data_IF_275353669557
#
_entry.id   IF_275353669557
#
_cell.length_a   1.000
_cell.length_b   1.000
_cell.length_c   1.000
_cell.angle_alpha   90.00
_cell.angle_beta   90.00
_cell.angle_gamma   90.00
#
_symmetry.space_group_name_H-M   'P 1'
#
loop_
_entity.id
_entity.type
_entity.pdbx_description
1 polymer ?
#
# COMPACT_ATOMS: atom_id res chain seq x y z
N UNK A 1 -37.10 -25.74 13.15
CA UNK A 1 -37.23 -24.15 12.18
C UNK A 1 -35.64 -23.48 12.05
N UNK A 2 -34.61 -23.86 11.14
CA UNK A 2 -35.01 -24.16 9.68
C UNK A 2 -35.71 -23.44 8.79
N UNK A 3 -35.07 -22.58 8.65
CA UNK A 3 -34.77 -21.71 7.71
C UNK A 3 -33.94 -20.47 7.41
N UNK A 4 -32.94 -19.64 6.52
CA UNK A 4 -31.82 -19.19 5.85
C UNK A 4 -30.47 -19.36 6.82
N UNK A 5 -29.90 -20.91 6.32
CA UNK A 5 -28.76 -20.39 5.59
C UNK A 5 -27.84 -19.91 4.09
N UNK A 6 -27.86 -18.74 4.02
CA UNK A 6 -27.64 -18.66 2.26
C UNK A 6 -26.59 -19.06 2.21
N UNK A 7 -26.70 -19.81 0.97
CA UNK A 7 -25.06 -19.97 0.80
C UNK A 7 -24.35 -19.12 0.51
N UNK A 8 -23.13 -18.64 0.87
CA UNK A 8 -21.85 -17.81 0.51
C UNK A 8 -21.87 -17.86 -0.74
N UNK A 9 -22.35 -16.76 -1.53
CA UNK A 9 -21.97 -16.23 -2.97
C UNK A 9 -21.23 -16.04 -3.14
N UNK A 10 -20.31 -16.26 -4.08
CA UNK A 10 -18.44 -15.52 -4.75
C UNK A 10 -19.35 -13.85 -5.24
N UNK A 11 -19.10 -13.62 -4.56
CA UNK A 11 -19.55 -11.68 -5.67
C UNK A 11 -18.82 -11.31 -6.18
N UNK A 12 -16.95 -11.92 -6.49
CA UNK A 12 -16.19 -11.05 -7.75
C UNK A 12 -15.22 -12.09 -7.99
N UNK A 13 -14.00 -11.83 -8.89
CA UNK A 13 -12.86 -12.52 -9.48
C UNK A 13 -11.98 -11.63 -9.03
N UNK A 14 -11.15 -11.55 -8.21
CA UNK A 14 -9.69 -10.18 -8.25
C UNK A 14 -8.88 -10.93 -8.30
N UNK A 15 -7.84 -10.86 -9.05
CA UNK A 15 -6.42 -11.34 -8.94
C UNK A 15 -6.11 -12.78 -9.17
N UNK A 16 -6.94 -13.54 -9.60
CA UNK A 16 -7.23 -15.10 -9.40
C UNK A 16 -8.00 -15.44 -7.95
N UNK A 17 -8.44 -15.13 -7.11
CA UNK A 17 -8.94 -15.56 -6.31
C UNK A 17 -10.64 -15.18 -6.58
N UNK A 18 -11.02 -15.75 -5.70
CA UNK A 18 -12.77 -16.01 -5.30
C UNK A 18 -12.84 -14.62 -4.10
N UNK A 19 -13.67 -13.77 -4.05
CA UNK A 19 -14.14 -13.21 -3.38
C UNK A 19 -15.36 -13.41 -2.93
N UNK A 20 -15.68 -13.09 -1.81
CA UNK A 20 -16.93 -13.77 -0.83
C UNK A 20 -17.46 -12.48 -0.13
N UNK A 21 -18.44 -11.73 -0.03
CA UNK A 21 -18.73 -10.77 0.69
C UNK A 21 -20.07 -10.57 1.26
N UNK A 22 -20.50 -10.52 2.30
CA UNK A 22 -21.03 -10.41 2.78
C UNK A 22 -21.29 -10.23 5.09
N UNK A 23 -22.58 -10.28 5.04
CA UNK A 23 -22.71 -10.07 6.67
C UNK A 23 -22.35 -11.42 7.06
N UNK A 24 -21.65 -11.32 8.73
CA UNK A 24 -21.64 -12.95 9.60
C UNK A 24 -20.52 -13.99 8.71
N UNK A 25 -20.46 -13.17 7.68
CA UNK A 25 -19.36 -14.56 6.68
C UNK A 25 -18.39 -15.23 7.61
N UNK A 26 -17.74 -14.91 9.05
CA UNK A 26 -16.72 -15.54 9.83
C UNK A 26 -17.54 -16.74 10.57
N UNK A 27 -19.00 -16.84 10.81
CA UNK A 27 -19.74 -17.90 11.28
C UNK A 27 -19.70 -18.98 9.91
N UNK A 28 -20.29 -18.43 8.78
CA UNK A 28 -20.01 -19.26 7.80
C UNK A 28 -19.38 -20.12 7.35
N UNK A 29 -17.69 -20.12 7.17
CA UNK A 29 -16.32 -19.94 6.97
C UNK A 29 -16.62 -21.80 7.17
N UNK A 30 -16.65 -22.54 8.20
CA UNK A 30 -16.76 -23.85 7.57
C UNK A 30 -17.86 -24.42 6.69
N UNK A 31 -18.52 -23.53 6.84
CA UNK A 31 -19.49 -24.35 5.54
C UNK A 31 -19.17 -23.87 4.10
N UNK A 32 -18.71 -23.03 3.88
CA UNK A 32 -17.56 -22.53 2.51
C UNK A 32 -16.41 -23.47 2.22
N UNK A 33 -15.38 -23.73 3.12
CA UNK A 33 -14.42 -23.90 3.14
C UNK A 33 -14.80 -25.60 2.87
N UNK A 34 -15.59 -26.12 3.27
CA UNK A 34 -15.94 -27.55 3.16
C UNK A 34 -16.16 -28.14 1.85
N UNK A 35 -17.13 -27.41 1.40
CA UNK A 35 -17.26 -27.52 -0.06
C UNK A 35 -16.02 -27.34 -1.04
N UNK A 36 -14.44 -27.37 -0.65
CA UNK A 36 -13.64 -27.18 -1.70
C UNK A 36 -12.49 -28.41 -0.88
N UNK A 37 -12.51 -28.39 0.69
CA UNK A 37 -11.55 -29.58 1.46
C UNK A 37 -12.53 -30.47 2.35
N UNK A 38 -12.75 -31.60 1.59
CA UNK A 38 -12.82 -32.87 2.61
C UNK A 38 -11.96 -33.20 3.65
N UNK A 39 -12.51 -33.24 4.76
CA UNK A 39 -12.54 -33.65 6.23
C UNK A 39 -10.79 -33.08 6.84
N UNK A 40 -10.04 -31.68 6.77
CA UNK A 40 -8.74 -31.61 7.14
C UNK A 40 -8.21 -30.91 8.35
N UNK A 41 -7.09 -30.86 8.08
CA UNK A 41 -6.13 -30.20 9.33
C UNK A 41 -6.38 -28.34 8.69
N UNK A 42 -6.43 -27.52 9.36
CA UNK A 42 -6.47 -26.55 8.98
C UNK A 42 -5.19 -25.24 9.79
N UNK A 43 -5.08 -24.83 9.34
CA UNK A 43 -3.94 -23.85 9.80
C UNK A 43 -4.51 -22.59 9.77
N UNK A 44 -5.09 -21.80 11.10
CA UNK A 44 -5.27 -21.05 11.25
C UNK A 44 -3.95 -19.54 11.88
N UNK A 45 -4.09 -18.55 10.76
CA UNK A 45 -3.05 -17.65 11.38
C UNK A 45 -3.75 -16.15 11.60
N UNK A 46 -3.45 -15.59 12.68
CA UNK A 46 -4.00 -14.35 13.40
C UNK A 46 -3.11 -12.95 13.79
N UNK A 47 -2.94 -11.96 13.15
CA UNK A 47 -2.70 -11.43 13.67
C UNK A 47 -2.62 -10.69 15.35
N UNK A 48 -2.04 -10.27 16.27
CA UNK A 48 -1.98 -9.95 17.86
C UNK A 48 -3.41 -9.37 17.66
N UNK A 49 -3.61 -8.70 17.05
CA UNK A 49 -5.39 -7.27 17.32
C UNK A 49 -6.68 -8.54 16.83
N UNK A 50 -6.17 -9.67 16.39
CA UNK A 50 -7.32 -10.48 15.60
C UNK A 50 -7.52 -11.76 16.18
N UNK A 51 -6.67 -11.80 17.08
CA UNK A 51 -6.76 -12.91 18.08
C UNK A 51 -8.71 -13.50 18.81
N UNK A 52 -9.20 -12.74 19.02
CA UNK A 52 -10.73 -12.98 19.38
C UNK A 52 -11.46 -13.82 18.47
N UNK A 53 -11.21 -12.95 17.31
CA UNK A 53 -11.97 -13.12 16.08
C UNK A 53 -11.03 -14.68 15.68
N UNK A 54 -10.00 -14.96 15.69
CA UNK A 54 -9.53 -15.74 15.51
C UNK A 54 -9.73 -17.33 16.21
N UNK A 55 -9.93 -17.37 17.69
CA UNK A 55 -10.68 -18.03 18.22
C UNK A 55 -11.90 -18.51 17.95
N UNK A 56 -12.78 -17.48 17.77
CA UNK A 56 -14.64 -17.50 17.54
C UNK A 56 -14.26 -18.07 16.01
N UNK A 57 -13.17 -18.14 15.23
CA UNK A 57 -13.42 -18.96 13.80
C UNK A 57 -12.81 -19.99 13.95
N UNK A 58 -12.03 -20.75 14.89
CA UNK A 58 -11.56 -21.79 15.10
C UNK A 58 -12.50 -22.91 16.16
N UNK A 59 -13.10 -22.20 17.11
CA UNK A 59 -14.24 -22.70 17.31
C UNK A 59 -15.41 -23.24 16.58
N UNK A 60 -15.60 -22.54 15.37
CA UNK A 60 -17.09 -22.51 14.64
C UNK A 60 -16.03 -23.78 13.67
N UNK A 61 -15.14 -23.58 13.14
CA UNK A 61 -14.48 -24.64 12.14
C UNK A 61 -14.44 -26.22 13.53
N UNK A 62 -14.23 -26.03 14.28
CA UNK A 62 -13.76 -27.37 15.37
C UNK A 62 -15.35 -27.96 15.55
N UNK A 63 -16.48 -26.96 15.86
CA UNK A 63 -17.85 -27.39 16.17
C UNK A 63 -18.21 -28.18 14.47
N UNK A 64 -17.81 -27.82 13.60
CA UNK A 64 -18.07 -28.38 11.86
C UNK A 64 -16.92 -29.85 11.84
N UNK A 65 -16.38 -30.27 12.83
CA UNK A 65 -15.12 -31.68 12.33
C UNK A 65 -14.05 -31.44 12.46
N UNK A 66 -13.88 -29.93 11.84
CA UNK A 66 -12.38 -29.69 11.66
C UNK A 66 -10.95 -29.59 12.69
N UNK A 67 -10.09 -30.11 12.41
CA UNK A 67 -8.99 -29.74 13.64
C UNK A 67 -8.03 -28.96 13.17
N UNK A 68 -7.80 -27.58 13.95
CA UNK A 68 -7.63 -26.29 14.12
C UNK A 68 -6.31 -26.35 14.68
N UNK A 69 -5.41 -25.77 14.29
CA UNK A 69 -4.38 -25.79 14.58
C UNK A 69 -3.95 -23.80 14.70
N UNK A 70 -4.05 -22.68 15.73
CA UNK A 70 -4.29 -21.36 15.88
C UNK A 70 -2.47 -20.94 16.20
N UNK A 71 -1.79 -19.92 15.02
CA UNK A 71 -0.32 -19.59 15.25
C UNK A 71 -0.80 -18.05 14.99
N UNK A 72 0.29 -16.98 15.94
CA UNK A 72 0.26 -15.91 15.86
C UNK A 72 1.10 -15.73 14.38
N UNK A 73 0.69 -14.71 13.24
CA UNK A 73 1.71 -14.37 12.44
C UNK A 73 3.07 -13.35 13.01
N UNK A 74 3.27 -12.91 14.40
CA UNK A 74 4.70 -12.72 14.61
C UNK A 74 5.24 -13.88 15.43
N UNK A 75 4.72 -15.07 15.29
CA UNK A 75 5.46 -16.70 16.32
C UNK A 75 6.33 -16.86 14.70
N UNK A 76 7.37 -17.54 15.19
CA UNK A 76 8.10 -19.11 14.60
C UNK A 76 7.84 -20.29 14.52
N UNK A 77 7.05 -20.93 13.67
CA UNK A 77 6.54 -21.92 13.70
C UNK A 77 6.96 -23.03 12.29
N UNK A 78 6.83 -24.07 12.55
CA UNK A 78 6.86 -25.04 11.42
C UNK A 78 5.42 -25.43 11.31
N UNK A 79 4.77 -24.85 9.75
CA UNK A 79 3.89 -25.55 9.71
C UNK A 79 3.16 -27.30 9.55
N UNK A 80 2.70 -27.63 10.03
CA UNK A 80 2.09 -29.02 10.08
C UNK A 80 1.68 -29.91 8.91
N UNK A 81 2.48 -30.58 8.63
CA UNK A 81 2.56 -31.57 6.71
C UNK A 81 1.07 -31.76 6.60
N UNK A 82 0.22 -31.79 7.53
CA UNK A 82 -1.03 -32.75 7.54
C UNK A 82 -1.99 -31.44 7.10
N UNK A 83 -1.96 -30.19 7.29
CA UNK A 83 -2.56 -29.14 6.73
C UNK A 83 -2.91 -29.07 5.34
N UNK A 84 -4.02 -28.85 4.43
CA UNK A 84 -4.24 -29.09 3.41
C UNK A 84 -4.82 -27.53 2.99
N UNK A 85 -5.34 -26.48 4.02
CA UNK A 85 -5.93 -25.74 4.17
C UNK A 85 -5.17 -24.48 5.38
N UNK A 86 -4.84 -22.79 4.17
CA UNK A 86 -3.99 -22.16 5.50
C UNK A 86 -5.37 -21.14 5.13
N UNK A 87 -5.88 -20.62 6.54
CA UNK A 87 -6.56 -19.64 6.69
C UNK A 87 -5.77 -18.14 7.30
N UNK A 88 -6.09 -16.92 6.64
CA UNK A 88 -5.74 -15.88 7.72
C UNK A 88 -6.76 -15.17 8.30
N UNK A 89 -6.54 -15.05 9.30
CA UNK A 89 -7.38 -13.91 9.77
C UNK A 89 -6.77 -12.59 9.93
N UNK A 90 -6.92 -11.82 9.51
CA UNK A 90 -6.23 -10.46 9.84
C UNK A 90 -5.98 -9.58 8.54
N UNK A 91 -4.93 -8.96 8.44
CA UNK A 91 -4.94 -8.05 7.34
C UNK A 91 -3.15 -8.55 6.44
N UNK A 92 -2.54 -7.41 6.07
CA UNK A 92 -1.25 -8.05 5.41
C UNK A 92 -0.46 -8.77 6.02
N UNK A 93 -0.36 -8.58 7.53
CA UNK A 93 0.90 -9.35 8.22
C UNK A 93 0.42 -10.97 7.80
N UNK A 94 -0.76 -10.92 8.49
CA UNK A 94 -1.48 -12.57 8.37
C UNK A 94 -1.35 -13.31 7.33
N UNK A 95 -1.60 -12.43 5.86
CA UNK A 95 -1.93 -12.53 4.68
C UNK A 95 -0.61 -13.26 4.14
N UNK A 96 0.68 -12.68 4.60
CA UNK A 96 1.73 -12.85 3.95
C UNK A 96 2.26 -14.16 4.85
N UNK A 97 1.77 -14.05 6.14
CA UNK A 97 2.75 -15.64 6.67
C UNK A 97 1.98 -16.69 6.21
N UNK A 98 0.50 -16.69 5.95
CA UNK A 98 -0.55 -17.54 5.28
C UNK A 98 0.15 -18.05 4.23
N UNK A 99 0.30 -16.98 3.10
CA UNK A 99 0.87 -17.76 2.40
C UNK A 99 1.91 -17.96 2.17
N UNK A 100 3.18 -17.60 2.67
CA UNK A 100 4.42 -18.38 3.12
C UNK A 100 3.98 -20.28 3.50
N UNK A 101 3.07 -19.56 4.50
CA UNK A 101 3.06 -21.34 5.18
C UNK A 101 2.20 -22.48 3.72
N UNK A 102 1.27 -21.84 3.63
CA UNK A 102 0.75 -22.89 2.09
C UNK A 102 1.55 -23.12 1.40
N UNK A 103 2.48 -22.06 0.86
CA UNK A 103 3.51 -22.32 -0.12
C UNK A 103 4.05 -23.39 0.11
N UNK A 104 4.86 -23.61 1.64
CA UNK A 104 5.41 -24.59 2.08
C UNK A 104 4.86 -25.96 2.40
N UNK A 105 3.56 -25.81 2.31
CA UNK A 105 2.49 -27.08 2.62
C UNK A 105 1.85 -27.81 1.65
N UNK A 106 2.08 -27.15 0.18
CA UNK A 106 1.13 -27.14 -0.91
C UNK A 106 -0.42 -27.19 -0.74
N UNK A 107 -0.60 -26.48 0.23
CA UNK A 107 -2.05 -26.08 0.57
C UNK A 107 -2.82 -25.23 0.10
N UNK A 108 -3.80 -24.96 -0.07
CA UNK A 108 -4.62 -24.03 0.20
C UNK A 108 -4.82 -23.02 0.50
N UNK A 109 -5.22 -21.66 0.19
CA UNK A 109 -4.88 -20.34 0.81
C UNK A 109 -5.83 -19.60 0.99
N UNK A 110 -6.93 -19.25 2.56
CA UNK A 110 -7.91 -18.39 2.12
C UNK A 110 -7.30 -17.22 3.27
N UNK A 111 -7.96 -15.99 2.55
CA UNK A 111 -7.75 -14.37 3.72
C UNK A 111 -9.07 -14.11 4.35
N UNK A 112 -9.75 -14.20 5.44
CA UNK A 112 -10.67 -13.43 6.28
C UNK A 112 -10.10 -12.09 6.79
N UNK A 113 -10.14 -11.05 5.66
CA UNK A 113 -9.85 -9.87 6.05
C UNK A 113 -10.64 -9.45 7.29
N UNK A 114 -9.82 -8.90 7.90
CA UNK A 114 -11.11 -8.34 8.93
C UNK A 114 -10.21 -6.56 9.31
N UNK A 115 -9.31 -6.25 8.46
CA UNK A 115 -8.95 -4.69 8.07
C UNK A 115 -8.53 -4.49 6.53
N UNK A 116 -9.01 -3.29 6.19
CA UNK A 116 -8.49 -2.81 4.96
C UNK A 116 -7.33 -2.12 5.00
N UNK A 117 -6.27 -2.58 5.40
CA UNK A 117 -5.45 -2.08 5.53
C UNK A 117 -4.07 -1.53 4.44
N UNK A 118 -4.25 -2.50 3.55
CA UNK A 118 -3.21 -3.10 2.21
C UNK A 118 -3.90 -3.16 1.17
N UNK A 119 -3.65 -2.84 0.23
CA UNK A 119 -3.82 -3.49 -0.90
C UNK A 119 -3.06 -4.58 -1.74
N UNK A 120 -1.91 -5.29 -0.81
CA UNK A 120 -1.23 -6.64 -1.40
C UNK A 120 -1.41 -7.74 -0.48
N UNK A 121 -2.94 -8.01 -0.52
CA UNK A 121 -3.62 -9.25 -0.32
C UNK A 121 -3.09 -9.92 -1.18
N UNK A 122 -3.42 -10.09 -2.09
CA UNK A 122 -3.41 -10.71 -2.91
C UNK A 122 -2.20 -11.03 -3.93
N UNK A 123 -1.15 -10.07 -3.75
CA UNK A 123 0.14 -9.76 -4.34
C UNK A 123 1.21 -10.89 -4.11
N UNK A 124 1.89 -11.22 -5.20
CA UNK A 124 2.96 -12.67 -4.99
C UNK A 124 2.13 -13.83 -5.32
N UNK A 125 1.03 -13.57 -5.55
CA UNK A 125 -0.21 -14.42 -5.81
C UNK A 125 -0.49 -15.86 -4.61
N UNK A 126 -1.16 -16.96 -5.09
CA UNK A 126 -1.27 -18.02 -3.88
C UNK A 126 -2.36 -18.37 -2.87
N UNK A 127 -3.11 -16.93 -2.98
CA UNK A 127 -4.10 -16.72 -2.32
C UNK A 127 -5.52 -17.33 -3.43
N UNK A 128 -6.13 -18.34 -2.70
CA UNK A 128 -7.54 -18.85 -3.52
C UNK A 128 -9.06 -17.99 -3.31
N UNK A 129 -8.71 -18.02 -1.70
CA UNK A 129 -10.29 -17.15 -1.45
C UNK A 129 -9.61 -15.72 -0.59
N UNK A 130 -10.68 -14.70 -0.83
CA UNK A 130 -10.91 -13.82 0.15
C UNK A 130 -12.50 -13.48 0.72
N UNK A 131 -12.43 -13.52 2.00
CA UNK A 131 -14.20 -13.31 2.61
C UNK A 131 -13.29 -11.97 3.56
N UNK A 132 -14.93 -11.48 3.33
CA UNK A 132 -15.10 -10.38 3.44
C UNK A 132 -16.69 -10.19 4.29
N UNK A 133 -15.96 -10.05 6.03
CA UNK A 133 -16.95 -9.78 6.80
C UNK A 133 -17.47 -8.30 6.61
N UNK A 134 -19.11 -8.26 6.34
CA UNK A 134 -19.08 -6.94 6.69
C UNK A 134 -18.99 -6.16 8.25
N UNK A 135 -19.48 -6.74 9.09
CA UNK A 135 -19.75 -6.24 10.38
C UNK A 135 -18.36 -6.25 11.09
N UNK A 136 -17.15 -7.29 10.71
CA UNK A 136 -15.88 -7.02 11.06
C UNK A 136 -15.23 -5.96 10.61
N UNK A 137 -15.07 -5.59 9.15
CA UNK A 137 -14.85 -4.34 8.50
C UNK A 137 -15.33 -2.91 9.20
N UNK A 138 -16.52 -3.00 9.04
CA UNK A 138 -16.79 -1.85 9.85
C UNK A 138 -16.94 -1.74 11.26
N UNK A 139 -16.49 -2.66 11.74
CA UNK A 139 -16.38 -2.25 13.15
C UNK A 139 -14.65 -2.24 13.54
N UNK A 140 -13.67 -2.42 12.34
CA UNK A 140 -12.21 -2.16 12.34
C UNK A 140 -11.97 -0.86 12.95
N UNK A 141 -10.71 -0.72 13.61
CA UNK A 141 -9.83 0.23 14.05
C UNK A 141 -9.81 2.01 12.93
N UNK A 142 -10.62 2.78 13.31
CA UNK A 142 -10.41 3.69 12.47
C UNK A 142 -9.27 4.11 11.89
N UNK A 143 -8.14 3.54 12.35
CA UNK A 143 -6.75 3.92 12.21
C UNK A 143 -6.59 3.17 10.69
N UNK A 144 -7.04 1.83 10.72
CA UNK A 144 -6.99 1.00 9.60
C UNK A 144 -7.60 1.49 8.60
N UNK A 145 -9.13 1.56 8.64
CA UNK A 145 -9.86 1.99 7.58
C UNK A 145 -9.25 3.25 7.10
N UNK A 146 -9.01 4.57 7.81
CA UNK A 146 -8.35 5.31 7.30
C UNK A 146 -6.96 5.14 6.37
N UNK A 147 -6.02 3.93 6.63
CA UNK A 147 -5.02 3.50 6.07
C UNK A 147 -5.43 3.04 4.66
N UNK A 148 -6.63 2.46 4.85
CA UNK A 148 -7.14 1.79 3.60
C UNK A 148 -7.51 2.72 2.32
N UNK A 149 -8.46 3.70 3.41
CA UNK A 149 -9.17 4.88 2.33
C UNK A 149 -7.88 5.59 1.67
N UNK A 150 -6.70 5.94 2.73
CA UNK A 150 -5.54 6.82 1.97
C UNK A 150 -4.45 6.04 0.93
N UNK A 151 -4.69 4.60 0.65
CA UNK A 151 -4.12 4.12 -0.04
C UNK A 151 -5.02 4.55 -1.83
N UNK A 152 -6.28 4.61 -1.67
CA UNK A 152 -7.24 4.94 -2.45
C UNK A 152 -7.27 5.71 -2.75
N UNK A 153 -7.40 7.14 -2.18
CA UNK A 153 -7.36 8.63 -2.39
C UNK A 153 -5.83 8.83 -2.56
N UNK A 154 -4.15 7.99 -2.85
CA UNK A 154 -3.46 8.29 -3.52
C UNK A 154 -3.32 7.98 -4.73
N UNK A 155 -4.50 7.32 -5.19
CA UNK A 155 -4.23 6.35 -6.55
C UNK A 155 -4.27 7.64 -8.10
N UNK A 156 -4.80 8.81 -7.75
CA UNK A 156 -4.83 9.97 -8.79
C UNK A 156 -3.23 10.61 -9.07
N UNK A 157 -2.88 10.37 -7.51
CA UNK A 157 -1.11 10.87 -8.14
C UNK A 157 -0.51 10.14 -9.10
N UNK A 158 -0.51 8.27 -8.02
CA UNK A 158 -0.03 7.25 -8.54
C UNK A 158 -0.10 7.54 -10.02
N UNK A 159 -1.43 7.58 -10.90
CA UNK A 159 -1.83 7.53 -12.31
C UNK A 159 -1.20 8.66 -13.10
N UNK A 160 -0.58 10.02 -12.32
CA UNK A 160 -0.20 11.14 -12.88
C UNK A 160 1.23 10.67 -12.76
N UNK A 161 1.85 10.03 -12.09
CA UNK A 161 3.48 9.56 -11.84
C UNK A 161 3.52 8.91 -13.38
N UNK A 162 2.40 7.50 -13.59
CA UNK A 162 2.53 6.60 -14.24
C UNK A 162 2.10 6.92 -16.12
N UNK A 163 1.24 8.20 -15.77
CA UNK A 163 1.25 8.49 -17.50
C UNK A 163 2.59 9.99 -17.49
N UNK A 164 3.40 10.29 -16.90
CA UNK A 164 4.56 10.70 -16.76
C UNK A 164 5.62 9.85 -17.25
N UNK A 165 6.07 8.71 -17.13
CA UNK A 165 6.54 7.41 -16.95
C UNK A 165 6.42 7.16 -18.75
N UNK A 166 5.07 6.83 -19.10
CA UNK A 166 4.76 5.89 -20.07
C UNK A 166 5.10 7.36 -21.34
N UNK A 167 4.67 8.68 -21.21
CA UNK A 167 5.14 9.85 -22.30
C UNK A 167 6.90 9.63 -22.27
N UNK A 168 7.36 10.27 -21.20
CA UNK A 168 8.91 9.20 -21.06
C UNK A 168 9.57 8.32 -21.95
N UNK A 169 8.80 7.11 -21.72
CA UNK A 169 9.01 5.96 -22.53
C UNK A 169 8.57 5.62 -24.02
N UNK A 170 7.83 6.75 -24.53
CA UNK A 170 7.27 7.04 -26.13
C UNK A 170 5.67 5.65 -26.05
N UNK A 171 5.38 5.22 -25.00
CA UNK A 171 3.97 4.27 -24.50
C UNK A 171 2.94 4.75 -24.67
N UNK A 172 1.87 4.61 -25.70
CA UNK A 172 1.15 5.18 -25.45
C UNK A 172 0.14 5.64 -24.20
N UNK A 173 -0.28 7.02 -23.57
CA UNK A 173 -0.70 7.33 -22.61
C UNK A 173 -1.92 6.60 -22.07
N UNK A 174 -2.32 5.66 -21.25
CA UNK A 174 -3.60 5.84 -20.68
C UNK A 174 -4.51 6.99 -20.65
N UNK A 175 -5.79 6.67 -20.85
CA UNK A 175 -6.22 7.65 -20.45
C UNK A 175 -6.63 7.80 -19.00
N UNK A 176 -6.08 9.30 -18.55
CA UNK A 176 -6.00 10.05 -17.31
C UNK A 176 -7.43 10.39 -17.10
N UNK A 177 -8.22 9.12 -16.06
CA UNK A 177 -8.81 8.96 -15.47
C UNK A 177 -8.95 9.23 -14.03
N UNK A 178 -9.22 10.66 -13.23
CA UNK A 178 -9.74 10.91 -11.78
C UNK A 178 -10.65 9.84 -11.54
N UNK A 179 -10.04 8.82 -10.71
CA UNK A 179 -10.71 7.19 -9.87
C UNK A 179 -11.81 8.66 -8.58
N UNK A 180 -12.68 8.67 -9.02
CA UNK A 180 -13.63 9.21 -7.66
C UNK A 180 -14.42 7.80 -7.34
N UNK A 181 -14.00 8.59 -5.92
CA UNK A 181 -14.25 7.83 -4.91
C UNK A 181 -15.86 8.16 -4.37
N UNK A 182 -16.61 7.62 -4.30
CA UNK A 182 -17.77 7.63 -3.54
C UNK A 182 -17.73 8.10 -2.44
N UNK A 183 -18.66 9.27 -1.92
CA UNK A 183 -18.19 10.33 -0.78
C UNK A 183 -18.07 9.01 0.30
N UNK A 184 -18.61 8.23 0.90
CA UNK A 184 -18.78 6.93 1.70
C UNK A 184 -18.39 6.22 1.60
N UNK A 185 -17.89 4.71 1.67
CA UNK A 185 -17.59 3.50 1.50
C UNK A 185 -17.44 2.74 2.81
N UNK A 186 -18.46 1.90 2.76
CA UNK A 186 -18.52 0.61 3.65
C UNK A 186 -16.92 0.37 3.95
N UNK A 187 -16.89 -0.87 5.18
CA UNK A 187 -15.94 -1.48 5.16
C UNK A 187 -15.55 -2.32 4.03
N UNK A 188 -16.71 -3.66 3.52
CA UNK A 188 -16.30 -4.32 2.48
C UNK A 188 -15.77 -3.52 1.00
N UNK A 189 -16.45 -2.30 1.22
CA UNK A 189 -16.33 -1.53 -0.54
C UNK A 189 -14.86 -0.94 -0.39
N UNK A 190 -14.51 -0.32 0.33
CA UNK A 190 -13.08 -0.37 0.54
C UNK A 190 -12.12 -1.34 0.91
N UNK A 191 -12.41 -2.38 1.39
CA UNK A 191 -11.75 -3.44 1.04
C UNK A 191 -11.71 -4.07 -0.21
N UNK A 192 -12.62 -4.15 -1.16
CA UNK A 192 -12.74 -4.40 -2.37
C UNK A 192 -12.23 -3.64 -3.27
N UNK A 193 -12.39 -2.29 -3.35
CA UNK A 193 -11.18 -1.46 -4.10
C UNK A 193 -10.08 -1.57 -3.70
N UNK A 194 -9.41 -1.98 -2.24
CA UNK A 194 -8.14 -2.17 -2.19
C UNK A 194 -7.62 -3.46 -3.13
N UNK A 195 -8.18 -4.57 -2.91
CA UNK A 195 -8.28 -5.45 -3.67
C UNK A 195 -7.83 -5.91 -5.49
N UNK A 196 -8.58 -4.70 -5.81
CA UNK A 196 -8.73 -4.51 -7.38
C UNK A 196 -7.15 -3.60 -7.06
N UNK A 197 -7.28 -2.34 -6.66
CA UNK A 197 -6.01 -1.59 -6.39
C UNK A 197 -4.57 -2.18 -6.50
N UNK A 198 -4.48 -3.68 -6.29
CA UNK A 198 -3.55 -4.66 -5.44
C UNK A 198 -2.98 -5.03 -7.03
N UNK A 199 -4.27 -5.75 -7.16
CA UNK A 199 -4.74 -6.60 -8.81
C UNK A 199 -3.94 -5.75 -9.79
N UNK A 200 -4.13 -4.68 -9.78
CA UNK A 200 -3.24 -3.58 -10.90
C UNK A 200 -1.53 -3.03 -10.80
N UNK A 201 -1.15 -3.45 -9.49
CA UNK A 201 -0.04 -2.73 -9.23
C UNK A 201 1.04 -3.76 -9.30
N UNK A 202 0.29 -5.27 -9.19
CA UNK A 202 1.10 -6.51 -9.16
C UNK A 202 2.63 -6.59 -9.45
N UNK A 203 2.91 -6.03 -11.37
CA UNK A 203 3.17 -6.55 -11.90
C UNK A 203 4.69 -5.40 -12.14
N UNK A 204 4.53 -4.65 -11.15
CA UNK A 204 5.26 -3.09 -11.24
C UNK A 204 6.75 -3.64 -10.56
N UNK A 205 7.83 -3.33 -11.50
CA UNK A 205 9.12 -3.60 -11.24
C UNK A 205 9.82 -2.53 -10.13
N UNK A 206 9.44 -1.46 -10.16
CA UNK A 206 9.55 -0.05 -9.41
C UNK A 206 8.48 0.29 -8.92
N UNK A 207 8.43 0.77 -7.99
CA UNK A 207 7.65 1.61 -7.05
C UNK A 207 7.19 3.07 -7.44
N UNK A 208 6.07 3.21 -7.03
CA UNK A 208 5.77 4.98 -7.95
C UNK A 208 6.02 5.89 -6.72
N UNK A 209 6.30 7.31 -6.99
CA UNK A 209 7.18 8.05 -5.95
C UNK A 209 5.77 8.00 -4.38
N UNK A 210 5.10 7.80 -5.02
CA UNK A 210 3.80 7.69 -3.41
C UNK A 210 4.38 6.72 -2.72
N UNK A 211 4.54 5.30 -3.41
CA UNK A 211 4.69 4.19 -2.96
C UNK A 211 5.78 4.33 -1.99
N UNK A 212 7.12 4.98 -2.78
CA UNK A 212 8.26 5.11 -1.80
C UNK A 212 8.42 5.55 -1.20
N UNK A 213 8.31 6.92 -1.47
CA UNK A 213 8.12 8.05 0.03
C UNK A 213 7.41 7.23 0.93
N UNK A 214 6.58 6.75 0.83
CA UNK A 214 5.55 5.75 1.71
C UNK A 214 5.97 5.00 2.77
N UNK A 215 7.21 3.96 1.76
CA UNK A 215 7.54 2.84 2.25
C UNK A 215 9.56 3.70 3.16
N UNK A 216 9.97 4.94 2.81
CA UNK A 216 10.55 5.38 3.87
C UNK A 216 10.39 6.49 5.23
N UNK A 217 9.23 6.53 4.76
CA UNK A 217 8.60 7.37 6.16
C UNK A 217 8.76 6.75 7.51
N UNK A 218 8.24 5.46 7.32
CA UNK A 218 8.51 4.58 8.77
C UNK A 218 9.75 4.19 9.33
N UNK A 219 11.02 4.54 8.56
CA UNK A 219 12.12 4.20 9.11
C UNK A 219 12.62 5.59 9.87
N UNK A 220 12.35 6.39 8.94
CA UNK A 220 12.74 8.07 9.56
C UNK A 220 12.00 8.21 10.84
N UNK A 221 10.64 7.61 11.08
CA UNK A 221 10.08 7.85 12.13
C UNK A 221 10.41 7.10 13.40
N UNK A 222 11.27 6.16 13.16
CA UNK A 222 11.83 4.80 14.02
C UNK A 222 12.94 5.71 14.82
N UNK A 223 14.07 5.76 13.47
CA UNK A 223 15.03 6.66 13.46
C UNK A 223 15.10 8.09 14.44
N UNK A 224 13.62 8.97 14.77
CA UNK A 224 14.01 9.30 15.35
C UNK A 224 12.74 9.94 16.70
N UNK A 225 13.07 7.87 16.82
CA UNK A 225 12.26 7.59 18.54
C UNK A 225 10.48 8.12 18.33
N UNK A 226 10.05 8.09 17.07
CA UNK A 226 8.87 8.49 16.84
C UNK A 226 7.93 6.83 16.96
N UNK A 227 6.64 6.43 16.88
CA UNK A 227 5.90 5.15 16.47
C UNK A 227 5.40 5.66 14.92
N UNK A 228 5.56 4.66 14.05
CA UNK A 228 5.41 4.85 12.70
C UNK A 228 4.15 4.36 12.53
N UNK A 229 3.23 5.02 11.83
CA UNK A 229 2.26 4.89 10.93
C UNK A 229 1.56 4.07 10.00
N UNK A 230 0.56 3.51 9.91
CA UNK A 230 0.48 2.33 8.45
C UNK A 230 0.97 3.41 7.18
N UNK A 231 1.18 2.46 6.35
CA UNK A 231 1.81 2.85 5.26
C UNK A 231 1.19 3.34 4.01
N UNK A 232 -0.70 2.79 4.62
CA UNK A 232 -1.24 3.96 3.64
C UNK A 232 -2.01 5.02 3.97
N UNK A 233 -1.45 5.36 5.76
CA UNK A 233 -2.06 6.51 5.94
C UNK A 233 -0.50 7.90 5.37
N UNK A 234 0.56 7.01 5.58
CA UNK A 234 1.72 8.02 4.61
C UNK A 234 1.86 7.82 3.31
N UNK A 235 0.64 7.20 2.47
CA UNK A 235 0.92 6.99 0.63
C UNK A 235 -0.04 8.43 0.94
N UNK A 236 -1.32 8.80 1.43
CA UNK A 236 -2.18 9.92 1.47
C UNK A 236 -1.20 10.70 1.68
N UNK A 237 -0.58 11.48 2.48
CA UNK A 237 0.27 12.60 2.92
C UNK A 237 1.11 12.48 1.82
N UNK A 238 1.84 11.27 1.41
CA UNK A 238 2.96 12.15 0.42
C UNK A 238 2.42 11.95 -1.17
N UNK A 239 0.97 11.84 -1.17
CA UNK A 239 0.33 12.23 -2.57
C UNK A 239 -0.29 13.18 -2.46
N UNK A 240 -0.68 14.15 -1.17
CA UNK A 240 -0.62 15.50 -0.74
C UNK A 240 0.28 16.15 -1.23
N UNK A 241 1.73 15.89 -0.82
CA UNK A 241 2.82 16.89 -0.69
C UNK A 241 3.50 16.47 -1.82
N UNK A 242 3.65 15.65 -2.48
CA UNK A 242 4.34 15.37 -4.08
C UNK A 242 2.87 16.41 -5.06
N UNK A 243 2.29 16.32 -4.54
CA UNK A 243 0.94 17.00 -5.76
C UNK A 243 1.77 18.35 -6.20
N UNK A 244 1.73 18.42 -4.44
CA UNK A 244 1.67 20.07 -4.35
C UNK A 244 3.35 20.37 -4.68
N UNK A 245 4.76 19.76 -4.78
CA UNK A 245 5.31 20.11 -4.99
C UNK A 245 5.65 19.64 -6.60
N UNK A 246 5.00 19.11 -7.67
CA UNK A 246 4.94 18.42 -8.71
C UNK A 246 4.52 20.03 -9.23
N UNK A 247 3.36 20.85 -8.50
CA UNK A 247 2.49 21.78 -9.35
C UNK A 247 3.59 22.72 -8.95
N UNK A 248 4.50 23.45 -8.18
CA UNK A 248 5.58 24.21 -8.14
C UNK A 248 6.62 24.25 -9.13
N UNK A 249 7.02 23.10 -9.14
CA UNK A 249 8.60 22.47 -9.98
C UNK A 249 7.71 22.87 -11.17
N UNK A 250 6.34 22.49 -12.06
CA UNK A 250 5.94 22.33 -13.26
C UNK A 250 5.60 23.64 -13.35
N UNK A 251 5.17 24.92 -12.33
CA UNK A 251 5.21 26.62 -12.88
C UNK A 251 6.08 27.39 -13.01
N UNK A 252 7.78 27.05 -12.30
CA UNK A 252 8.75 27.33 -12.31
C UNK A 252 9.66 26.94 -13.94
N UNK A 253 9.33 28.15 -14.19
CA UNK A 253 10.96 27.72 -15.87
C UNK A 253 11.83 26.60 -15.59
N UNK A 254 12.13 26.09 -16.48
CA UNK A 254 13.68 24.64 -16.41
C UNK A 254 14.36 25.46 -16.56
N UNK A 255 15.04 25.84 -15.18
CA UNK A 255 16.33 26.12 -15.22
C UNK A 255 17.74 25.37 -14.95
N UNK A 256 18.21 24.31 -16.01
CA UNK A 256 19.01 23.13 -15.99
C UNK A 256 20.20 23.69 -15.55
N UNK A 257 20.68 23.73 -14.23
CA UNK A 257 21.59 24.30 -14.00
C UNK A 257 22.16 23.86 -12.43
N UNK A 258 21.62 22.79 -12.11
CA UNK A 258 21.92 22.03 -11.06
C UNK A 258 22.71 20.89 -11.03
N UNK A 259 23.84 20.43 -10.65
CA UNK A 259 24.40 19.40 -10.47
C UNK A 259 23.90 18.27 -10.40
N UNK A 260 24.17 17.13 -10.99
CA UNK A 260 23.37 15.63 -11.02
C UNK A 260 23.56 15.39 -8.97
N UNK A 261 22.25 14.20 -9.21
CA UNK A 261 21.98 14.15 -7.89
C UNK A 261 23.19 13.15 -7.24
N UNK A 262 23.32 13.48 -6.11
CA UNK A 262 24.37 12.25 -5.48
C UNK A 262 23.97 10.72 -5.27
N UNK A 263 24.06 10.05 -6.11
CA UNK A 263 23.17 8.57 -5.79
C UNK A 263 23.84 8.10 -5.03
N UNK A 264 25.21 7.88 -5.04
CA UNK A 264 26.27 6.85 -3.88
C UNK A 264 25.40 7.50 -2.21
N UNK A 265 25.12 8.81 -2.70
CA UNK A 265 24.83 9.15 -0.73
C UNK A 265 23.63 8.92 -0.73
N UNK A 266 22.66 8.74 -1.42
CA UNK A 266 21.27 8.66 -1.58
C UNK A 266 20.81 6.80 -1.20
N UNK A 267 21.75 5.86 -1.83
CA UNK A 267 21.89 4.40 -2.10
C UNK A 267 22.20 3.89 -0.49
N UNK A 268 23.40 5.06 -0.58
CA UNK A 268 23.99 4.71 1.32
C UNK A 268 23.01 4.76 2.36
N UNK A 269 22.60 6.09 2.52
CA UNK A 269 21.42 6.66 2.95
C UNK A 269 20.28 5.22 2.93
N UNK A 270 19.99 5.15 2.04
CA UNK A 270 18.92 4.07 2.01
C UNK A 270 18.89 2.78 2.36
N UNK A 271 20.35 2.13 2.10
CA UNK A 271 20.69 1.20 2.91
C UNK A 271 21.03 0.88 4.56
N UNK A 272 21.25 1.76 4.71
CA UNK A 272 21.67 2.15 6.60
C UNK A 272 20.17 2.73 7.21
N UNK A 273 19.44 2.83 6.88
CA UNK A 273 17.64 3.51 7.08
C UNK A 273 16.94 2.15 6.58
N UNK A 274 17.22 1.44 5.81
CA UNK A 274 15.66 0.31 5.46
C UNK A 274 16.93 -1.15 5.60
N UNK A 275 18.39 -1.17 5.82
CA UNK A 275 18.47 -2.83 6.53
C UNK A 275 18.70 -3.01 4.95
N UNK A 276 18.64 -3.03 3.87
CA UNK A 276 19.02 -3.67 2.50
C UNK A 276 20.13 -3.68 2.12
N UNK A 277 20.47 -4.62 1.29
CA UNK A 277 21.89 -4.56 0.45
C UNK A 277 21.78 -3.41 -0.86
N UNK A 278 22.96 -3.01 -1.09
CA UNK A 278 23.41 -1.85 -1.60
C UNK A 278 22.85 -2.34 -2.65
N UNK A 279 23.60 -3.52 -3.00
CA UNK A 279 23.00 -4.40 -4.36
C UNK A 279 21.28 -4.13 -4.91
N UNK A 280 20.78 -4.87 -4.12
CA UNK A 280 19.20 -4.40 -4.04
C UNK A 280 18.53 -3.46 -4.42
N UNK A 281 19.12 -2.52 -3.49
CA UNK A 281 18.45 -1.00 -3.84
C UNK A 281 18.93 -0.93 -5.44
N UNK A 282 20.60 -0.86 -5.31
CA UNK A 282 20.90 -0.34 -6.86
C UNK A 282 19.87 -0.65 -8.22
N UNK A 283 19.68 -2.22 -7.86
CA UNK A 283 18.84 -2.87 -9.30
C UNK A 283 17.47 -1.48 -9.35
N UNK A 284 17.31 -0.83 -8.39
CA UNK A 284 15.94 -0.34 -8.29
C UNK A 284 16.51 1.20 -8.88
N UNK A 285 17.88 1.32 -8.80
CA UNK A 285 17.96 2.75 -8.96
C UNK A 285 18.04 3.07 -10.51
N UNK A 286 17.64 4.00 -10.91
CA UNK A 286 17.55 4.50 -12.64
C UNK A 286 18.84 5.54 -12.75
N UNK A 287 19.90 5.33 -13.19
CA UNK A 287 21.10 6.48 -14.07
C UNK A 287 20.67 6.63 -14.84
N UNK A 288 19.91 7.67 -14.92
CA UNK A 288 19.48 8.80 -16.32
C UNK A 288 20.88 8.93 -16.97
N UNK A 289 20.89 7.95 -17.93
CA UNK A 289 21.90 8.24 -19.40
C UNK A 289 21.78 9.92 -19.75
N UNK A 290 22.81 10.42 -20.43
CA UNK A 290 22.69 11.52 -21.10
C UNK A 290 21.04 11.94 -22.08
N UNK A 291 21.25 10.66 -22.48
CA UNK A 291 19.84 10.89 -23.47
C UNK A 291 18.86 10.87 -22.71
N UNK A 292 18.65 10.10 -21.70
CA UNK A 292 17.55 10.13 -20.93
C UNK A 292 17.14 11.57 -20.73
N UNK A 293 17.84 12.27 -19.70
CA UNK A 293 18.30 13.77 -19.37
C UNK A 293 17.39 14.83 -20.27
N UNK A 294 18.06 14.79 -21.58
CA UNK A 294 17.49 15.77 -22.88
C UNK A 294 16.32 15.69 -23.27
N UNK A 295 15.58 13.98 -23.24
CA UNK A 295 14.51 13.87 -23.70
C UNK A 295 12.87 14.24 -22.31
N UNK A 296 14.00 13.93 -21.00
CA UNK A 296 12.67 14.50 -19.96
C UNK A 296 12.75 16.25 -20.03
N UNK A 297 14.03 16.77 -20.17
CA UNK A 297 14.01 18.37 -19.97
C UNK A 297 13.14 18.80 -21.51
N UNK A 298 12.99 18.03 -22.60
CA UNK A 298 12.51 18.10 -23.99
C UNK A 298 10.70 17.77 -22.91
N UNK A 299 10.43 16.80 -23.05
CA UNK A 299 8.71 16.43 -22.37
C UNK A 299 8.57 17.62 -21.09
N UNK A 300 9.05 17.61 -20.00
CA UNK A 300 9.09 18.88 -19.15
C UNK A 300 8.82 20.09 -20.12
N UNK A 301 9.52 20.26 -20.74
CA UNK A 301 9.52 22.03 -21.42
C UNK A 301 8.24 22.03 -22.11
N UNK A 302 8.15 20.98 -23.34
CA UNK A 302 6.97 21.12 -24.39
C UNK A 302 5.52 21.26 -23.60
N UNK A 303 5.64 19.90 -23.01
CA UNK A 303 4.45 19.44 -22.27
C UNK A 303 3.99 19.88 -20.58
N UNK A 304 4.71 21.18 -20.16
CA UNK A 304 4.16 21.46 -19.22
C UNK A 304 2.77 21.97 -19.01
N UNK A 305 2.45 22.75 -19.70
CA UNK A 305 1.29 22.73 -19.65
C UNK A 305 -0.19 21.95 -18.93
N UNK A 306 0.23 20.70 -20.12
CA UNK A 306 -0.51 19.47 -19.88
C UNK A 306 -0.81 18.96 -18.57
N UNK A 307 0.75 18.65 -18.24
CA UNK A 307 1.40 18.16 -16.96
C UNK A 307 0.88 19.15 -15.94
N UNK A 308 0.95 20.22 -15.72
CA UNK A 308 0.04 21.22 -14.99
C UNK A 308 -1.89 20.92 -14.94
N UNK A 309 -2.15 21.00 -15.88
CA UNK A 309 -3.81 21.26 -16.17
C UNK A 309 -4.02 19.72 -15.47
N UNK A 310 -3.27 18.37 -15.98
CA UNK A 310 -3.82 17.08 -15.06
C UNK A 310 -3.43 16.84 -14.06
N UNK A 311 -2.61 17.87 -13.32
CA UNK A 311 -2.47 17.87 -11.30
C UNK A 311 -3.57 18.68 -10.80
N UNK A 312 -3.84 19.77 -12.08
CA UNK A 312 -5.35 20.29 -11.53
C UNK A 312 -6.19 20.00 -11.04
N UNK A 313 -6.43 18.84 -12.00
CA UNK A 313 -7.41 18.10 -12.16
C UNK A 313 -8.23 16.92 -11.01
N UNK A 314 -6.71 17.19 -10.19
CA UNK A 314 -6.49 16.01 -8.70
C UNK A 314 -6.82 17.17 -7.87
N UNK A 315 -8.43 16.81 -7.21
CA UNK A 315 -9.27 16.92 -5.86
C UNK A 315 -8.65 16.21 -4.94
N UNK A 316 -7.92 16.78 -4.77
CA UNK A 316 -6.67 16.68 -2.86
C UNK A 316 -7.19 17.07 -2.20
N UNK A 317 -7.65 18.19 -1.95
CA UNK A 317 -8.59 19.45 -0.95
C UNK A 317 -9.75 18.39 -0.02
N UNK A 318 -10.83 18.09 -1.08
CA UNK A 318 -11.60 17.63 -0.36
C UNK A 318 -11.54 16.19 0.12
N UNK A 319 -9.97 15.28 -0.99
CA UNK A 319 -9.71 14.13 0.01
C UNK A 319 -9.42 14.04 1.04
N UNK A 320 -8.68 15.40 1.57
CA UNK A 320 -7.74 15.72 3.01
C UNK A 320 -8.83 15.85 3.72
N UNK A 321 -10.28 16.93 3.47
CA UNK A 321 -11.25 16.80 4.53
C UNK A 321 -11.85 15.44 4.89
N UNK A 322 -12.19 14.89 3.34
CA UNK A 322 -12.75 13.11 4.17
C UNK A 322 -11.92 12.48 4.64
N UNK A 323 -11.02 12.62 4.96
CA UNK A 323 -9.75 11.17 5.71
C UNK A 323 -9.58 12.02 7.05
N UNK A 324 -9.59 12.74 7.06
CA UNK A 324 -9.26 13.74 8.44
C UNK A 324 -10.49 13.34 9.29
N UNK A 325 -11.91 13.44 8.77
CA UNK A 325 -12.98 12.67 9.32
C UNK A 325 -13.30 11.21 9.60
N UNK A 326 -12.04 10.77 9.04
CA UNK A 326 -12.66 9.28 9.64
C UNK A 326 -11.62 9.01 10.93
N UNK A 327 -10.74 10.33 11.41
CA UNK A 327 -10.34 10.38 12.99
C UNK A 327 -11.76 10.77 13.86
N UNK A 328 -11.97 10.27 14.99
CA UNK A 328 -12.67 11.18 16.07
C UNK A 328 -11.83 12.69 16.48
N UNK A 329 -10.29 12.25 16.66
CA UNK A 329 -9.48 14.13 16.43
C UNK A 329 -9.63 14.82 15.34
N UNK A 330 -10.01 15.17 14.22
CA UNK A 330 -9.54 16.09 13.32
C UNK A 330 -8.76 16.74 13.28
N UNK A 331 -7.57 16.49 13.18
CA UNK A 331 -6.20 17.30 13.42
C UNK A 331 -5.04 16.93 14.36
N UNK A 332 -5.57 16.18 15.58
CA UNK A 332 -4.62 16.07 16.68
C UNK A 332 -3.96 15.00 15.92
N UNK A 333 -4.35 14.15 15.26
CA UNK A 333 -3.66 12.75 15.34
C UNK A 333 -2.57 12.57 14.25
N UNK A 334 -2.37 13.81 12.90
CA UNK A 334 -0.95 13.90 12.77
C UNK A 334 0.00 14.54 13.30
N UNK A 335 -0.16 15.67 14.77
CA UNK A 335 0.37 16.30 15.44
C UNK A 335 1.62 15.37 16.32
N UNK A 336 2.99 16.30 15.60
CA UNK A 336 4.26 15.31 16.10
C UNK A 336 4.21 13.83 15.10
N UNK A 337 3.41 12.98 14.13
CA UNK A 337 3.91 12.15 13.51
C UNK A 337 4.64 12.60 12.35
N UNK A 338 4.63 13.66 12.21
CA UNK A 338 5.29 13.80 11.03
C UNK A 338 6.06 15.55 10.71
N UNK A 339 7.00 15.43 10.39
CA UNK A 339 7.29 17.13 9.97
C UNK A 339 8.08 17.01 8.70
N UNK A 340 7.73 18.93 7.99
CA UNK A 340 8.32 18.97 6.66
C UNK A 340 9.36 18.20 6.10
N UNK A 341 10.73 18.09 7.07
CA UNK A 341 12.16 17.58 6.73
C UNK A 341 11.99 16.23 7.02
N UNK A 342 10.86 15.58 7.65
CA UNK A 342 10.64 13.86 7.74
C UNK A 342 9.90 13.69 5.63
N UNK A 343 9.38 14.61 5.63
CA UNK A 343 8.88 14.68 4.40
C UNK A 343 9.75 14.88 2.89
N UNK A 344 10.39 15.84 3.46
CA UNK A 344 11.74 15.91 1.96
C UNK A 344 12.38 15.13 2.10
N UNK A 345 12.98 14.64 3.49
CA UNK A 345 14.12 13.60 3.23
C UNK A 345 14.00 12.01 2.56
N UNK A 346 12.70 11.80 2.84
CA UNK A 346 11.73 10.62 2.22
C UNK A 346 11.93 11.25 1.02
N UNK A 347 11.28 12.32 0.13
CA UNK A 347 11.48 12.47 -1.46
C UNK A 347 12.59 12.34 -1.56
N UNK A 348 13.93 12.96 -1.33
CA UNK A 348 14.89 12.46 -1.91
C UNK A 348 15.25 11.40 -1.90
N UNK A 349 15.33 10.12 -1.17
CA UNK A 349 15.72 9.46 -0.71
C UNK A 349 14.71 8.06 -1.82
N UNK A 350 13.39 8.60 -2.12
CA UNK A 350 12.11 7.89 -2.83
C UNK A 350 12.77 8.36 -4.16
N UNK A 351 13.34 9.77 -4.39
CA UNK A 351 13.37 9.73 -5.83
C UNK A 351 14.08 9.00 -6.57
N UNK A 352 15.50 8.21 -6.39
CA UNK A 352 16.72 7.34 -6.30
C UNK A 352 16.28 6.00 -6.35
N UNK A 353 14.84 5.61 -5.97
CA UNK A 353 14.08 4.56 -5.96
C UNK A 353 12.88 4.00 -6.83
N UNK A 354 11.77 5.42 -6.89
CA UNK A 354 11.04 5.15 -7.92
C UNK A 354 10.98 6.34 -9.53
N UNK A 355 9.86 5.15 -9.73
CA UNK A 355 9.77 6.70 -11.21
C UNK A 355 9.57 7.69 -11.02
N UNK A 356 8.77 8.03 -11.98
CA UNK A 356 7.85 9.42 -12.31
C UNK A 356 8.69 10.53 -12.39
N UNK A 357 7.80 11.96 -12.03
CA UNK A 357 8.47 13.15 -12.04
C UNK A 357 9.39 13.25 -10.93
N UNK A 358 9.40 12.81 -9.52
CA UNK A 358 9.84 12.50 -8.59
C UNK A 358 11.45 12.07 -9.01
N UNK A 359 11.67 11.27 -9.80
CA UNK A 359 12.48 10.67 -9.95
C UNK A 359 13.63 11.83 -11.04
N UNK A 360 12.81 12.13 -12.14
CA UNK A 360 13.43 13.26 -12.52
C UNK A 360 14.10 14.31 -12.07
N UNK A 361 13.13 15.24 -11.01
CA UNK A 361 13.61 15.94 -9.76
C UNK A 361 14.91 15.41 -9.19
N UNK A 362 14.96 14.25 -8.77
CA UNK A 362 16.00 13.51 -8.01
C UNK A 362 17.72 13.82 -8.82
N UNK A 363 17.01 13.12 -10.34
CA UNK A 363 18.15 13.00 -11.09
C UNK A 363 18.76 14.48 -11.98
N UNK A 364 18.04 15.72 -11.49
CA UNK A 364 18.34 16.84 -11.65
C UNK A 364 19.21 17.30 -10.39
N UNK A 365 19.30 16.79 -9.81
CA UNK A 365 19.88 17.40 -8.21
C UNK A 365 19.01 18.69 -7.95
N UNK A 366 17.79 18.77 -8.09
CA UNK A 366 16.70 19.47 -7.78
C UNK A 366 16.41 18.84 -6.11
N UNK A 367 16.41 18.08 -5.91
CA UNK A 367 15.62 17.44 -4.28
C UNK A 367 16.88 17.83 -3.55
N UNK A 368 18.53 17.44 -3.84
CA UNK A 368 19.49 17.49 -3.20
C UNK A 368 19.61 19.05 -2.91
N UNK A 369 19.18 20.10 -3.56
CA UNK A 369 19.27 21.52 -3.43
C UNK A 369 18.43 21.82 -2.58
N UNK A 370 16.79 21.61 -2.58
CA UNK A 370 16.00 21.67 -1.59
C UNK A 370 16.70 21.62 -0.66
N UNK A 371 17.07 20.84 0.12
CA UNK A 371 17.50 19.97 1.25
C UNK A 371 18.63 20.55 1.67
N UNK A 372 19.41 21.13 1.08
CA UNK A 372 20.74 21.51 1.41
C UNK A 372 20.52 22.94 2.20
N UNK A 373 19.49 23.73 1.94
CA UNK A 373 19.05 24.75 3.30
C UNK A 373 19.86 24.52 4.59
N UNK A 374 19.98 24.88 5.48
CA UNK A 374 21.17 25.35 6.28
C UNK A 374 20.37 24.56 7.60
N UNK A 375 21.08 23.69 7.96
CA UNK A 375 20.83 23.16 9.59
C UNK A 375 21.15 24.25 10.35
N UNK A 376 19.40 24.88 10.61
CA UNK A 376 19.48 25.63 11.48
C UNK A 376 19.86 24.83 12.62
N UNK A 377 20.76 24.83 13.36
CA UNK A 377 20.92 24.41 14.68
C UNK A 377 19.24 24.65 16.03
N UNK A 378 18.67 23.93 15.81
CA UNK A 378 17.71 24.10 16.96
C UNK A 378 18.22 23.72 18.03
N UNK A 379 19.20 24.81 18.81
CA UNK A 379 19.89 24.41 20.12
C UNK A 379 20.00 25.99 20.86
N UNK A 380 19.40 26.32 20.88
CA UNK A 380 18.82 27.06 22.03
C UNK A 380 17.61 26.72 23.14
#
# INVERSE_FOLDING_TARGET
MGENRENLRRCDAIGGADIYAGEDIAGMLPAAVGQKVESCRILLIADKATTAVAASVAESFAAAGYRVSVRGADEEFEPEEQCRFVLAAGAGKAAEKAKAAARTLGAECGVLLTAPTTERILAGGGVSQVYLDGRLLDSCPRRCYAAGLGILLSRPVTAFDDFFDRKLSGGAPPAFSSVELPRELSGTELALGLLRAGAETADRARPTPVEAVAGVLPYLAKRRGRQPRMRGEYMFVAACALRRLYSLYLSSPAIDALPPADSERALTELAALTGRSRASLAEMFDFLGVSGYFRINYIVGEYRLDLIEKLSAIDLVSAERRWRRTYEDAGWFLRGALTARDMTDAMVLAGGVSGGLLHHMFSTGFLDAMTALPRQAAGT
#
